data_IF_994204268768
#
_entry.id   IF_994204268768
#
_cell.length_a   1.000
_cell.length_b   1.000
_cell.length_c   1.000
_cell.angle_alpha   90.00
_cell.angle_beta   90.00
_cell.angle_gamma   90.00
#
_symmetry.space_group_name_H-M   'P 1'
#
loop_
_entity.id
_entity.type
_entity.pdbx_description
1 polymer ?
#
# COMPACT_ATOMS: atom_id res chain seq x y z
N UNK A 1 -8.87 13.24 27.42
CA UNK A 1 -7.56 13.24 27.93
C UNK A 1 -6.34 12.45 26.88
N UNK A 2 -7.02 11.55 26.26
CA UNK A 2 -5.92 11.15 24.91
C UNK A 2 -5.19 12.25 23.73
N UNK A 3 -6.64 12.89 23.32
CA UNK A 3 -6.59 14.38 22.62
C UNK A 3 -5.39 14.88 23.02
N UNK A 4 -5.63 15.25 24.29
CA UNK A 4 -4.74 16.75 24.52
C UNK A 4 -3.23 16.00 24.29
N UNK A 5 -2.70 14.79 24.82
CA UNK A 5 -1.73 14.44 24.87
C UNK A 5 -1.20 14.13 23.38
N UNK A 6 -2.09 13.88 22.58
CA UNK A 6 -1.46 13.36 20.94
C UNK A 6 -1.39 15.17 20.14
N UNK A 7 -1.93 16.17 20.77
CA UNK A 7 -1.72 17.40 20.31
C UNK A 7 -0.44 18.27 20.86
N UNK A 8 -0.24 17.97 22.51
CA UNK A 8 0.97 17.84 22.78
C UNK A 8 2.36 17.20 22.42
N UNK A 9 2.56 16.41 21.71
CA UNK A 9 3.33 15.21 20.94
C UNK A 9 3.70 15.98 19.45
N UNK A 10 2.50 16.57 19.04
CA UNK A 10 3.06 17.33 17.47
C UNK A 10 3.77 18.70 17.49
N UNK A 11 3.37 19.45 18.89
CA UNK A 11 3.61 21.18 19.23
C UNK A 11 4.97 21.58 19.84
N UNK A 12 5.59 19.88 20.03
CA UNK A 12 6.37 20.27 21.01
C UNK A 12 8.15 20.26 20.04
N UNK A 13 8.14 20.32 18.76
CA UNK A 13 8.76 19.38 17.88
C UNK A 13 10.05 20.62 17.32
N UNK A 14 11.09 20.58 17.54
CA UNK A 14 12.05 20.50 16.97
C UNK A 14 13.26 19.87 17.87
N UNK A 15 13.44 19.78 18.99
CA UNK A 15 14.64 19.15 19.67
C UNK A 15 14.73 17.82 19.73
N UNK A 16 13.34 17.29 19.91
CA UNK A 16 13.30 16.02 20.45
C UNK A 16 12.92 14.49 19.30
N UNK A 17 12.65 15.01 18.48
CA UNK A 17 12.04 14.47 17.17
C UNK A 17 13.40 13.86 16.35
N UNK A 18 13.96 14.69 15.96
CA UNK A 18 14.94 14.96 15.12
C UNK A 18 16.77 13.43 15.52
N UNK A 19 16.53 13.72 16.84
CA UNK A 19 17.75 12.47 17.28
C UNK A 19 17.37 11.18 17.13
N UNK A 20 15.92 10.93 17.63
CA UNK A 20 15.68 9.36 16.85
C UNK A 20 14.70 8.70 16.43
N UNK A 21 14.18 9.60 15.48
CA UNK A 21 13.10 9.14 14.54
C UNK A 21 13.59 8.28 13.29
N UNK A 22 15.10 8.41 13.05
CA UNK A 22 15.56 7.30 11.54
C UNK A 22 15.40 6.04 12.53
N UNK A 23 16.27 5.93 13.56
CA UNK A 23 16.05 4.71 14.43
C UNK A 23 15.15 4.18 14.06
N UNK A 24 14.36 4.52 14.97
CA UNK A 24 12.68 4.30 14.68
C UNK A 24 12.01 3.65 14.08
N UNK A 25 11.87 4.28 12.85
CA UNK A 25 11.61 3.72 11.25
C UNK A 25 12.88 2.47 10.92
N UNK A 26 13.97 2.81 11.33
CA UNK A 26 14.81 1.29 10.67
C UNK A 26 14.73 0.44 11.89
N UNK A 27 14.06 0.34 12.92
CA UNK A 27 13.14 -0.51 13.62
C UNK A 27 11.75 -1.36 13.50
N UNK A 28 11.51 -0.57 12.96
CA UNK A 28 9.79 -0.80 12.64
C UNK A 28 10.34 -1.44 10.83
N UNK A 29 11.16 -1.41 9.80
CA UNK A 29 11.86 -1.64 8.82
C UNK A 29 13.29 -3.25 8.92
N UNK A 30 12.32 -3.50 10.24
CA UNK A 30 13.23 -5.27 10.25
C UNK A 30 12.20 -6.42 10.72
N UNK A 31 12.86 -7.44 10.59
CA UNK A 31 12.06 -8.55 10.65
C UNK A 31 11.09 -8.51 12.29
N UNK A 32 11.52 -7.75 13.05
CA UNK A 32 10.40 -8.25 14.12
C UNK A 32 9.32 -6.79 14.03
N UNK A 33 9.43 -5.91 13.33
CA UNK A 33 8.55 -5.11 12.86
C UNK A 33 7.63 -5.36 11.55
N UNK A 34 7.83 -4.68 10.71
CA UNK A 34 6.93 -4.66 9.50
C UNK A 34 7.85 -5.66 8.41
N UNK A 35 8.72 -6.06 8.61
CA UNK A 35 9.64 -6.57 7.74
C UNK A 35 11.02 -5.84 7.01
N UNK A 36 11.90 -6.42 6.42
CA UNK A 36 12.85 -5.34 6.05
C UNK A 36 12.66 -5.35 4.08
N UNK A 37 12.79 -3.73 4.51
CA UNK A 37 13.01 -3.12 2.80
C UNK A 37 13.84 -3.87 2.24
N UNK A 38 13.94 -4.28 0.91
CA UNK A 38 14.95 -5.17 0.27
C UNK A 38 15.83 -4.20 -0.19
N UNK A 39 15.50 -2.80 -0.84
CA UNK A 39 16.69 -1.81 -0.68
C UNK A 39 17.49 -1.38 -0.18
N UNK A 40 17.01 -1.35 1.31
CA UNK A 40 18.10 -1.38 2.35
C UNK A 40 19.17 -2.31 2.50
N UNK A 41 19.03 -3.42 2.23
CA UNK A 41 19.59 -4.13 2.40
C UNK A 41 19.78 -5.34 1.48
N UNK A 42 21.22 -5.47 0.27
CA UNK A 42 21.88 -6.12 -0.72
C UNK A 42 21.94 -7.51 -0.38
N UNK A 43 21.49 -8.05 0.89
CA UNK A 43 21.75 -9.78 1.46
C UNK A 43 20.27 -9.99 1.60
N UNK A 44 19.51 -9.27 1.41
CA UNK A 44 18.06 -9.83 1.32
C UNK A 44 17.70 -10.80 0.54
N UNK A 45 16.98 -11.97 1.00
CA UNK A 45 16.43 -13.16 0.68
C UNK A 45 15.21 -12.76 0.38
N UNK A 46 14.88 -13.18 -0.60
CA UNK A 46 13.19 -13.19 -1.45
C UNK A 46 12.57 -14.33 -1.47
N UNK A 47 13.74 -15.28 -1.17
CA UNK A 47 12.57 -16.56 -0.66
C UNK A 47 12.59 -17.08 0.89
N UNK A 48 12.62 -15.91 1.30
CA UNK A 48 12.48 -16.24 3.06
C UNK A 48 10.98 -15.09 2.62
N UNK A 49 10.36 -14.87 2.22
CA UNK A 49 8.86 -13.62 2.52
C UNK A 49 7.91 -14.20 2.57
N UNK A 50 7.27 -14.05 3.78
CA UNK A 50 5.96 -14.50 3.81
C UNK A 50 5.35 -13.43 4.00
N UNK A 51 4.69 -13.39 2.47
CA UNK A 51 3.75 -12.23 1.71
C UNK A 51 2.68 -11.97 2.97
N UNK A 52 2.02 -12.84 2.92
CA UNK A 52 0.13 -12.75 4.02
C UNK A 52 0.91 -11.96 5.31
N UNK A 53 1.88 -12.70 5.92
CA UNK A 53 2.52 -12.15 7.19
C UNK A 53 3.05 -10.80 6.79
N UNK A 54 3.49 -10.42 5.89
CA UNK A 54 4.09 -9.11 5.52
C UNK A 54 2.61 -7.83 4.95
N UNK A 55 1.85 -7.98 4.40
CA UNK A 55 0.65 -7.66 4.17
C UNK A 55 -0.15 -7.58 5.55
N UNK A 56 -0.64 -8.47 6.43
CA UNK A 56 -1.11 -8.31 7.80
C UNK A 56 -0.21 -7.40 9.07
N UNK A 57 0.72 -7.13 8.62
CA UNK A 57 1.63 -6.31 9.74
C UNK A 57 1.71 -4.64 8.93
N UNK A 58 1.34 -4.79 7.37
CA UNK A 58 1.36 -3.51 6.84
C UNK A 58 -0.55 -3.12 7.15
N UNK A 59 -1.16 -3.89 7.43
CA UNK A 59 -2.31 -3.40 7.91
C UNK A 59 -2.46 -3.38 9.01
N UNK A 60 -2.14 -3.59 10.00
CA UNK A 60 -1.98 -3.47 11.19
C UNK A 60 -1.54 -2.00 11.62
N UNK A 61 -0.80 -1.26 11.07
CA UNK A 61 -0.09 -0.01 10.57
C UNK A 61 -1.24 0.91 9.80
N UNK A 62 -2.24 0.24 9.42
CA UNK A 62 -3.10 1.55 8.28
C UNK A 62 -2.58 1.43 7.06
N UNK A 63 -1.58 0.07 6.55
CA UNK A 63 -1.40 0.58 4.65
C UNK A 63 -1.60 -1.16 4.47
N UNK A 64 -2.16 -0.60 3.21
CA UNK A 64 -3.46 -1.55 2.52
C UNK A 64 -2.79 -1.26 1.09
N UNK A 65 -1.80 -1.69 0.45
CA UNK A 65 -1.26 -1.61 -0.50
C UNK A 65 -1.93 -1.88 -2.13
N UNK A 66 -2.59 -3.39 -2.06
CA UNK A 66 -2.57 -3.48 -3.08
C UNK A 66 -4.52 -3.76 -2.93
N UNK A 67 -5.12 -4.48 -2.02
CA UNK A 67 -6.83 -3.87 -1.70
C UNK A 67 -6.54 -3.69 -0.04
N UNK A 68 -8.19 -2.92 -0.16
CA UNK A 68 -8.38 -2.70 0.84
C UNK A 68 -9.63 -3.35 1.52
N UNK A 69 -9.70 -3.63 2.94
CA UNK A 69 -10.53 -4.59 3.71
C UNK A 69 -10.71 -3.78 4.86
N UNK A 70 -12.34 -3.99 5.03
CA UNK A 70 -12.83 -3.31 6.38
C UNK A 70 -13.70 -3.87 6.65
N UNK A 71 -14.60 -4.08 7.50
CA UNK A 71 -15.82 -4.76 8.34
C UNK A 71 -16.93 -3.71 8.08
N UNK A 72 -18.37 -3.62 7.28
CA UNK A 72 -19.22 -3.10 7.72
C UNK A 72 -20.53 -3.68 7.34
N UNK A 73 -21.78 -3.34 7.50
CA UNK A 73 -22.98 -3.72 7.39
C UNK A 73 -23.20 -4.32 6.32
N UNK A 74 -23.95 -5.26 5.99
CA UNK A 74 -24.32 -5.94 4.71
C UNK A 74 -25.37 -4.33 4.16
N UNK A 75 -25.33 -4.13 3.03
CA UNK A 75 -26.13 -3.02 2.89
C UNK A 75 -27.32 -3.93 2.64
N UNK A 76 -27.63 -5.16 2.44
CA UNK A 76 -29.04 -6.07 2.01
C UNK A 76 -29.20 -6.17 3.86
N UNK A 77 -28.47 -6.66 4.89
CA UNK A 77 -29.13 -6.73 5.94
C UNK A 77 -28.29 -6.05 6.94
N UNK A 78 -28.47 -5.31 7.60
CA UNK A 78 -27.38 -4.07 8.45
C UNK A 78 -27.41 -4.53 9.95
N UNK A 79 -28.50 -5.63 10.05
CA UNK A 79 -28.18 -7.03 11.17
C UNK A 79 -26.83 -7.80 11.28
N UNK A 80 -25.92 -7.68 10.14
CA UNK A 80 -24.94 -8.54 9.73
C UNK A 80 -24.09 -7.86 9.08
N UNK A 81 -22.76 -7.80 9.67
CA UNK A 81 -21.37 -7.56 8.89
C UNK A 81 -20.83 -8.02 8.21
N UNK A 82 -20.40 -7.95 7.03
CA UNK A 82 -19.19 -8.87 6.11
C UNK A 82 -17.74 -7.67 5.81
N UNK A 83 -17.06 -8.83 5.66
CA UNK A 83 -15.32 -8.28 5.28
C UNK A 83 -16.15 -7.51 3.55
N UNK A 84 -15.45 -6.39 3.97
CA UNK A 84 -15.52 -6.17 2.38
C UNK A 84 -14.35 -5.65 1.53
N UNK A 85 -13.65 -6.49 0.59
CA UNK A 85 -12.44 -6.59 -0.53
C UNK A 85 -12.51 -5.65 -1.36
N UNK A 86 -11.57 -4.42 -1.30
CA UNK A 86 -11.70 -3.45 -2.48
C UNK A 86 -9.76 -3.43 -2.77
N UNK A 87 -10.33 -3.33 -4.48
CA UNK A 87 -9.10 -3.27 -5.24
C UNK A 87 -8.06 -1.40 -4.29
N UNK A 88 -6.98 -1.76 -4.47
CA UNK A 88 -6.06 -0.96 -4.35
C UNK A 88 -5.72 0.22 -5.48
N UNK A 89 -5.06 1.24 -5.59
CA UNK A 89 -4.75 1.46 -6.59
C UNK A 89 -3.26 2.33 -6.18
N UNK A 90 -2.11 2.53 -7.16
CA UNK A 90 -0.64 2.96 -6.84
C UNK A 90 -1.19 4.23 -6.07
N UNK A 91 0.55 4.65 -5.63
CA UNK A 91 0.17 5.56 -4.80
C UNK A 91 0.11 7.28 -5.33
N UNK A 92 0.11 7.00 -6.85
CA UNK A 92 -0.03 8.63 -7.24
C UNK A 92 -1.31 7.69 -7.87
N UNK A 93 -2.14 9.11 -8.74
CA UNK A 93 -3.11 8.92 -9.84
C UNK A 93 -2.28 7.84 -10.89
N UNK A 94 -2.94 7.25 -12.04
CA UNK A 94 -2.72 6.07 -12.68
C UNK A 94 -2.31 7.05 -14.18
N UNK A 95 -2.65 8.43 -14.31
CA UNK A 95 -2.53 8.77 -15.63
C UNK A 95 -1.06 9.06 -15.00
N UNK A 96 -0.49 9.70 -14.20
CA UNK A 96 1.15 10.42 -13.56
C UNK A 96 2.00 8.76 -14.76
N UNK A 97 1.30 7.78 -14.01
CA UNK A 97 2.03 6.41 -14.54
C UNK A 97 1.92 6.21 -16.29
N UNK A 98 0.50 5.85 -16.62
CA UNK A 98 0.14 5.47 -18.33
C UNK A 98 -0.17 6.80 -19.25
N UNK A 99 0.54 7.72 -18.79
CA UNK A 99 0.32 8.93 -20.24
C UNK A 99 1.86 9.84 -19.88
N UNK A 100 2.91 8.81 -20.83
CA UNK A 100 4.18 9.27 -20.93
C UNK A 100 4.07 10.85 -21.94
N UNK A 101 3.26 11.06 -22.94
CA UNK A 101 3.10 11.98 -23.60
C UNK A 101 3.17 13.85 -22.76
N UNK A 102 2.63 13.61 -21.71
CA UNK A 102 2.52 14.71 -21.14
C UNK A 102 3.91 15.27 -20.47
N UNK A 103 4.18 16.40 -20.32
CA UNK A 103 6.04 16.50 -19.78
C UNK A 103 5.26 16.48 -18.46
N UNK A 104 4.52 17.49 -18.02
CA UNK A 104 4.21 17.88 -16.49
C UNK A 104 4.19 16.21 -15.96
N UNK A 105 3.88 15.24 -16.53
CA UNK A 105 3.54 13.74 -16.13
C UNK A 105 4.52 12.87 -15.94
N UNK A 106 5.29 13.10 -16.94
CA UNK A 106 6.98 12.74 -16.90
C UNK A 106 7.65 13.46 -15.99
N UNK A 107 7.88 15.10 -15.45
CA UNK A 107 8.52 15.37 -14.37
C UNK A 107 7.92 14.75 -13.06
N UNK A 108 6.41 14.60 -12.70
CA UNK A 108 6.02 14.10 -11.54
C UNK A 108 6.32 12.54 -11.29
N UNK A 109 6.51 12.07 -11.90
CA UNK A 109 7.37 10.53 -12.18
C UNK A 109 8.91 10.70 -12.01
N UNK A 110 9.55 11.42 -11.97
CA UNK A 110 11.10 11.59 -11.77
C UNK A 110 10.94 12.46 -10.37
N UNK A 111 9.60 13.21 -9.84
CA UNK A 111 10.31 13.55 -9.02
C UNK A 111 9.78 12.57 -7.58
N UNK A 112 9.05 11.75 -7.77
CA UNK A 112 8.31 10.26 -6.94
C UNK A 112 10.22 9.86 -6.92
N UNK A 113 10.77 9.47 -8.18
CA UNK A 113 11.67 8.41 -8.22
C UNK A 113 13.08 9.29 -7.29
N UNK A 114 12.98 10.06 -7.61
CA UNK A 114 14.17 11.38 -6.71
C UNK A 114 13.95 11.30 -5.07
N UNK A 115 12.54 11.37 -5.11
CA UNK A 115 11.99 11.30 -3.78
C UNK A 115 11.91 9.78 -2.93
N UNK A 116 12.11 8.58 -3.38
CA UNK A 116 12.33 7.68 -3.15
C UNK A 116 13.44 7.52 -3.09
N UNK A 117 14.83 7.77 -3.99
CA UNK A 117 16.22 7.69 -4.01
C UNK A 117 16.97 8.23 -2.42
N UNK A 118 16.32 9.91 -2.35
CA UNK A 118 16.95 10.53 -1.62
C UNK A 118 16.50 10.03 0.03
N UNK A 119 15.12 9.21 0.05
CA UNK A 119 15.08 8.60 1.40
C UNK A 119 15.61 7.18 1.75
N UNK A 120 16.00 6.63 0.74
CA UNK A 120 16.55 5.70 0.93
C UNK A 120 18.35 5.60 1.06
N UNK A 121 18.72 7.01 0.33
CA UNK A 121 20.03 7.61 0.82
C UNK A 121 20.08 7.88 2.55
N UNK A 122 18.82 8.30 2.66
CA UNK A 122 19.20 9.26 4.00
C UNK A 122 18.80 7.70 5.14
N UNK A 123 18.47 6.40 4.93
CA UNK A 123 18.35 5.17 5.37
C UNK A 123 19.51 4.33 5.22
N UNK A 124 20.85 4.97 4.75
CA UNK A 124 21.97 4.50 4.43
C UNK A 124 22.20 3.33 3.55
N UNK A 125 20.98 3.20 2.66
CA UNK A 125 21.15 2.73 1.30
C UNK A 125 22.13 2.41 0.66
N UNK A 126 22.77 0.87 -0.32
CA UNK A 126 23.96 0.91 -0.99
C UNK A 126 23.74 1.24 -2.35
N UNK A 127 24.28 2.29 -2.76
CA UNK A 127 24.09 3.52 -3.81
C UNK A 127 24.05 2.24 -5.11
N UNK A 128 24.68 1.06 -5.11
CA UNK A 128 24.77 -0.10 -6.58
C UNK A 128 23.79 -0.46 -6.45
N UNK A 129 22.60 -0.75 -5.41
CA UNK A 129 21.23 -1.36 -5.87
C UNK A 129 20.20 -0.80 -6.04
N UNK A 130 20.52 0.26 -5.56
CA UNK A 130 19.51 1.60 -5.50
C UNK A 130 18.93 2.03 -6.95
N UNK A 131 19.29 2.63 -7.51
CA UNK A 131 18.87 2.70 -9.21
C UNK A 131 18.15 1.38 -9.42
N UNK A 132 18.83 0.12 -9.43
CA UNK A 132 18.09 -0.80 -10.14
C UNK A 132 16.59 -1.07 -9.13
N UNK A 133 16.59 -0.99 -8.09
CA UNK A 133 15.71 -1.34 -7.04
C UNK A 133 14.87 -0.47 -7.43
N UNK A 134 14.90 0.36 -7.55
CA UNK A 134 13.85 1.77 -7.54
C UNK A 134 13.35 1.69 -9.06
N UNK A 135 13.94 1.30 -10.27
CA UNK A 135 13.36 1.10 -11.39
C UNK A 135 12.62 -0.21 -11.61
N UNK A 136 12.68 -1.25 -11.03
CA UNK A 136 12.02 -2.38 -10.50
C UNK A 136 10.97 -1.99 -9.92
N UNK A 137 10.94 -1.06 -9.17
CA UNK A 137 9.50 -0.52 -8.13
C UNK A 137 8.81 0.70 -9.12
N UNK A 138 9.38 1.29 -9.50
CA UNK A 138 8.46 1.74 -10.56
C UNK A 138 7.91 0.97 -11.61
N UNK A 139 8.67 0.22 -12.71
CA UNK A 139 8.28 -1.15 -13.39
C UNK A 139 6.43 -1.38 -13.08
N UNK A 140 6.70 -2.18 -11.61
CA UNK A 140 5.73 -2.50 -10.85
C UNK A 140 4.21 -1.36 -10.72
N UNK A 141 5.03 -0.30 -10.18
CA UNK A 141 3.69 0.48 -10.13
C UNK A 141 3.07 1.41 -11.89
N UNK A 142 3.79 0.67 -12.69
CA UNK A 142 3.15 1.37 -13.67
C UNK A 142 2.22 -0.15 -14.70
N UNK A 143 3.00 -1.28 -14.14
CA UNK A 143 2.20 -2.86 -14.41
C UNK A 143 0.45 -2.18 -13.57
N UNK A 144 0.67 -1.79 -12.38
CA UNK A 144 -0.22 -2.02 -11.36
C UNK A 144 -1.30 -0.80 -11.30
N UNK A 145 -0.94 0.42 -12.41
CA UNK A 145 -1.37 1.39 -12.36
C UNK A 145 -2.52 1.05 -14.09
N UNK A 146 -1.75 -0.21 -14.76
CA UNK A 146 -2.27 -0.62 -15.70
C UNK A 146 -3.87 -1.69 -15.36
N UNK A 147 -3.32 -2.29 -14.42
CA UNK A 147 -4.77 -3.31 -13.92
C UNK A 147 -5.55 -2.06 -13.17
N UNK A 148 -5.42 -1.24 -12.57
CA UNK A 148 -5.86 -0.44 -11.69
C UNK A 148 -7.41 0.37 -12.79
N UNK A 149 -6.63 0.67 -13.91
CA UNK A 149 -7.69 1.03 -15.09
C UNK A 149 -8.69 0.26 -15.24
N UNK A 150 -8.93 -1.05 -15.34
CA UNK A 150 -9.91 -1.86 -15.64
C UNK A 150 -10.81 -1.82 -14.20
N UNK A 151 -10.55 -1.49 -13.02
CA UNK A 151 -11.52 -0.75 -11.80
C UNK A 151 -12.74 -0.31 -12.56
N UNK A 152 -13.61 -0.65 -12.72
CA UNK A 152 -14.88 -0.04 -12.91
C UNK A 152 -15.04 1.40 -12.17
N UNK A 153 -14.84 1.62 -10.82
CA UNK A 153 -15.00 2.55 -10.44
C UNK A 153 -14.47 4.08 -10.50
N UNK A 154 -13.10 3.77 -11.01
CA UNK A 154 -12.66 5.02 -11.42
C UNK A 154 -13.10 5.64 -12.84
N UNK A 155 -14.22 4.88 -14.05
CA UNK A 155 -14.76 5.18 -15.10
C UNK A 155 -15.66 5.48 -15.12
N UNK A 156 -16.39 5.66 -13.51
CA UNK A 156 -17.97 6.44 -13.19
C UNK A 156 -17.74 7.61 -13.50
N UNK A 157 -18.09 8.16 -14.93
CA UNK A 157 -18.49 9.65 -15.30
C UNK A 157 -19.97 9.47 -14.12
N UNK A 158 -20.28 10.56 -12.92
CA UNK A 158 -21.47 10.47 -12.04
C UNK A 158 -22.73 10.90 -12.81
N UNK A 159 -22.80 10.39 -14.00
CA UNK A 159 -24.55 10.32 -14.83
C UNK A 159 -24.66 8.61 -14.38
N UNK A 160 -23.64 8.02 -14.50
CA UNK A 160 -24.17 5.90 -14.59
C UNK A 160 -25.01 5.38 -13.79
N UNK A 161 -26.51 5.67 -13.72
CA UNK A 161 -27.00 4.90 -12.33
C UNK A 161 -26.52 3.42 -12.96
N UNK A 162 -25.64 2.80 -12.06
CA UNK A 162 -25.38 1.29 -11.75
C UNK A 162 -26.45 0.94 -10.83
N UNK A 163 -27.12 -0.10 -11.47
CA UNK A 163 -27.72 -1.29 -10.38
C UNK A 163 -27.09 -1.79 -9.38
N UNK A 164 -27.45 -1.92 -8.47
CA UNK A 164 -26.93 -1.67 -7.25
C UNK A 164 -26.57 -3.33 -7.28
N UNK A 165 -27.28 -4.38 -7.93
CA UNK A 165 -27.01 -5.23 -8.23
C UNK A 165 -25.11 -5.93 -9.07
N UNK A 166 -24.78 -5.21 -9.68
CA UNK A 166 -23.46 -5.16 -10.50
C UNK A 166 -22.56 -4.88 -8.99
N UNK A 167 -22.48 -4.28 -7.90
CA UNK A 167 -21.36 -3.73 -7.47
C UNK A 167 -21.79 -4.88 -6.48
N UNK A 168 -22.62 -5.91 -5.93
CA UNK A 168 -22.06 -6.79 -4.88
C UNK A 168 -21.62 -8.13 -5.27
N UNK A 169 -20.75 -8.16 -5.21
CA UNK A 169 -20.29 -9.64 -5.43
C UNK A 169 -20.01 -10.52 -3.78
N UNK A 170 -20.71 -11.43 -3.64
CA UNK A 170 -21.29 -11.44 -2.40
C UNK A 170 -20.39 -13.43 -2.49
N UNK A 171 -19.25 -13.41 -1.99
CA UNK A 171 -18.21 -14.93 -2.37
C UNK A 171 -18.32 -15.34 -1.10
N UNK A 172 -17.77 -16.57 -0.82
CA UNK A 172 -17.68 -17.44 0.10
C UNK A 172 -15.81 -17.19 0.35
N UNK A 173 -15.80 -17.32 1.20
CA UNK A 173 -14.05 -17.54 1.34
C UNK A 173 -13.41 -18.68 0.45
N UNK A 174 -14.22 -19.72 0.53
CA UNK A 174 -13.49 -20.83 -0.43
C UNK A 174 -13.41 -20.22 -1.55
N UNK A 175 -14.66 -19.91 -2.47
CA UNK A 175 -14.55 -19.17 -3.67
C UNK A 175 -13.18 -17.95 -4.00
N UNK A 176 -12.78 -17.47 -3.07
CA UNK A 176 -11.98 -16.41 -2.80
C UNK A 176 -10.53 -16.98 -3.09
N UNK A 177 -10.32 -18.09 -2.38
CA UNK A 177 -9.27 -18.91 -2.49
C UNK A 177 -8.81 -19.21 -4.23
N UNK A 178 -10.13 -19.88 -4.39
CA UNK A 178 -10.08 -21.00 -6.13
C UNK A 178 -9.82 -19.39 -6.88
N UNK A 179 -9.87 -17.98 -6.55
CA UNK A 179 -10.02 -16.63 -7.69
C UNK A 179 -8.54 -16.53 -7.22
N UNK A 180 -7.77 -16.18 -6.34
CA UNK A 180 -6.74 -15.71 -6.03
C UNK A 180 -5.92 -16.88 -5.00
N UNK A 181 -5.46 -18.26 -5.92
CA UNK A 181 -4.72 -19.10 -5.11
C UNK A 181 -3.24 -18.67 -4.73
N UNK A 182 -2.75 -17.72 -5.19
CA UNK A 182 -1.74 -16.73 -4.78
C UNK A 182 -1.45 -16.44 -3.14
N UNK A 183 -2.53 -16.05 -2.72
CA UNK A 183 -2.77 -15.28 -1.69
C UNK A 183 -3.37 -16.34 -0.58
N UNK A 184 -2.90 -16.63 0.38
CA UNK A 184 -3.20 -17.65 1.91
C UNK A 184 -3.80 -16.06 2.17
N UNK A 185 -5.87 -16.41 2.02
CA UNK A 185 -5.67 -15.17 3.69
C UNK A 185 -6.02 -15.85 4.64
N UNK A 186 -5.21 -16.12 4.89
CA UNK A 186 -5.24 -16.57 6.34
C UNK A 186 -5.07 -15.14 7.04
N UNK A 187 -4.92 -13.56 6.11
CA UNK A 187 -5.27 -12.30 6.53
C UNK A 187 -6.42 -12.31 7.70
N UNK A 188 -7.94 -13.08 7.08
CA UNK A 188 -8.69 -12.87 7.65
C UNK A 188 -9.01 -13.43 9.17
N UNK A 189 -8.27 -13.66 10.04
CA UNK A 189 -8.21 -14.26 11.51
C UNK A 189 -7.70 -13.17 12.16
N UNK A 190 -7.71 -12.19 11.83
CA UNK A 190 -6.62 -11.13 12.73
C UNK A 190 -7.91 -9.88 12.42
N UNK A 191 -9.08 -10.16 12.23
CA UNK A 191 -10.19 -9.50 12.34
C UNK A 191 -11.48 -9.77 13.18
#
# INVERSE_FOLDING_TARGET
MVLRTSLVSLYSTTGSIEDGSVKVLLDLLTDYGIGEWPILNHKWNKSKVDLEWRLAMLHVHQVQPFFHTFVAPDDRNSSVYLLHVYSGSPILNTQYYLNTSDPDYVRYILSYKNLIAETVRLLKAQESVVKRDIESLLEFEVEFANISQEDPFDSLNETSSIDDDYVFNRVNISMLEEMIPEVTILLIYLF
#
